data_IF_646977499852
#
_entry.id   IF_646977499852
#
_cell.length_a   1.000
_cell.length_b   1.000
_cell.length_c   1.000
_cell.angle_alpha   90.00
_cell.angle_beta   90.00
_cell.angle_gamma   90.00
#
_symmetry.space_group_name_H-M   'P 1'
#
loop_
_entity.id
_entity.type
_entity.pdbx_description
1 polymer ?
#
# COMPACT_ATOMS: atom_id res chain seq x y z
N UNK A 1 -2.36 -4.30 -24.85
CA UNK A 1 -1.15 -3.61 -24.18
C UNK A 1 -1.32 -2.81 -23.05
N UNK A 2 -0.27 -3.45 -22.51
CA UNK A 2 -0.43 -3.02 -20.24
C UNK A 2 0.45 -1.43 -20.63
N UNK A 3 -0.13 -0.64 -19.56
CA UNK A 3 0.00 0.73 -19.05
C UNK A 3 1.30 1.24 -19.44
N UNK A 4 2.09 0.14 -18.79
CA UNK A 4 3.90 0.37 -19.11
C UNK A 4 4.93 0.46 -20.81
N UNK A 5 3.56 -0.38 -21.76
CA UNK A 5 4.19 -0.93 -22.61
C UNK A 5 3.12 0.45 -23.85
N UNK A 6 2.42 0.53 -23.22
CA UNK A 6 1.82 1.92 -24.19
C UNK A 6 2.73 2.97 -23.35
N UNK A 7 3.06 3.55 -22.14
CA UNK A 7 3.47 4.81 -21.58
C UNK A 7 5.07 4.52 -20.66
N UNK A 8 6.10 4.09 -21.39
CA UNK A 8 7.33 3.63 -20.54
C UNK A 8 7.68 4.77 -18.97
N UNK A 9 7.60 6.02 -19.28
CA UNK A 9 7.84 6.92 -18.32
C UNK A 9 6.69 7.04 -17.22
N UNK A 10 5.71 6.24 -17.06
CA UNK A 10 4.87 5.74 -16.00
C UNK A 10 5.92 5.06 -15.13
N UNK A 11 6.96 4.36 -15.61
CA UNK A 11 7.04 3.46 -14.69
C UNK A 11 8.05 3.92 -13.36
N UNK A 12 9.13 5.02 -13.87
CA UNK A 12 9.93 6.29 -12.80
C UNK A 12 8.77 6.41 -11.59
N UNK A 13 7.37 6.89 -12.46
CA UNK A 13 6.58 7.73 -11.62
C UNK A 13 6.16 6.80 -10.60
N UNK A 14 5.51 5.43 -10.75
CA UNK A 14 4.89 4.79 -9.88
C UNK A 14 6.00 4.14 -9.29
N UNK A 15 7.11 4.02 -9.52
CA UNK A 15 8.54 3.63 -9.00
C UNK A 15 8.63 5.08 -7.62
N UNK A 16 8.17 5.92 -7.77
CA UNK A 16 8.37 7.28 -6.84
C UNK A 16 7.35 7.26 -5.67
N UNK A 17 6.05 7.07 -6.44
CA UNK A 17 4.77 6.91 -5.59
C UNK A 17 4.46 5.65 -4.80
N UNK A 18 5.18 4.62 -5.14
CA UNK A 18 5.41 3.43 -4.20
C UNK A 18 6.43 3.87 -3.20
N UNK A 19 7.97 4.19 -3.23
CA UNK A 19 8.55 4.90 -2.43
C UNK A 19 7.70 5.84 -1.36
N UNK A 20 6.99 6.98 -1.86
CA UNK A 20 5.87 7.70 -0.97
C UNK A 20 5.08 7.00 -0.21
N UNK A 21 4.39 6.19 -0.67
CA UNK A 21 3.28 5.30 0.02
C UNK A 21 3.65 4.89 1.29
N UNK A 22 5.05 3.86 0.93
CA UNK A 22 5.77 3.33 2.24
C UNK A 22 6.22 4.18 2.96
N UNK A 23 6.89 5.50 2.78
CA UNK A 23 7.15 6.10 3.87
C UNK A 23 5.37 6.61 4.60
N UNK A 24 4.72 7.32 3.68
CA UNK A 24 3.15 7.38 4.79
C UNK A 24 2.67 6.36 5.21
N UNK A 25 2.78 5.24 4.65
CA UNK A 25 2.24 3.87 5.66
C UNK A 25 3.17 3.85 7.12
N UNK A 26 4.43 3.99 6.57
CA UNK A 26 5.43 4.49 8.47
C UNK A 26 4.82 4.78 9.38
N UNK A 27 4.54 6.37 8.64
CA UNK A 27 4.06 7.48 9.24
C UNK A 27 2.39 7.12 9.77
N UNK A 28 1.79 6.88 8.84
CA UNK A 28 0.34 6.16 9.27
C UNK A 28 0.02 5.21 10.68
N UNK A 29 0.92 4.07 10.59
CA UNK A 29 1.04 3.28 11.67
C UNK A 29 1.51 4.04 12.63
N UNK A 30 2.59 5.09 12.62
CA UNK A 30 3.17 5.58 13.66
C UNK A 30 2.17 6.33 14.77
N UNK A 31 1.19 7.06 14.01
CA UNK A 31 0.24 8.41 14.21
C UNK A 31 -0.91 7.60 14.43
N UNK A 32 -1.12 6.38 14.50
CA UNK A 32 -2.01 5.38 14.57
C UNK A 32 -3.37 5.86 13.86
N UNK A 33 -3.34 5.83 12.77
CA UNK A 33 -4.19 6.27 11.31
C UNK A 33 -4.52 4.90 10.45
N UNK A 34 -4.73 4.26 11.42
CA UNK A 34 -5.20 2.74 10.74
C UNK A 34 -6.00 2.62 9.14
N UNK A 35 -6.35 3.60 9.46
CA UNK A 35 -7.85 3.76 7.68
C UNK A 35 -6.49 4.13 6.83
N UNK A 36 -6.32 5.26 6.93
CA UNK A 36 -5.02 5.64 6.12
C UNK A 36 -3.97 4.84 5.38
N UNK A 37 -3.07 3.92 6.60
CA UNK A 37 -2.29 2.82 6.58
C UNK A 37 -3.10 2.06 5.50
N UNK A 38 -4.57 1.17 5.59
CA UNK A 38 -5.37 -0.07 4.82
C UNK A 38 -5.52 1.17 3.72
N UNK A 39 -5.86 2.13 3.52
CA UNK A 39 -5.78 2.56 2.21
C UNK A 39 -4.45 3.00 1.54
N UNK A 40 -3.44 3.26 1.59
CA UNK A 40 -2.00 3.24 1.43
C UNK A 40 -2.04 1.45 0.59
N UNK A 41 -2.26 0.60 1.62
CA UNK A 41 -2.04 -0.67 1.28
C UNK A 41 -3.00 -1.15 0.13
N UNK A 42 -3.67 -0.46 -0.29
CA UNK A 42 -4.91 -1.14 -1.16
C UNK A 42 -3.89 -0.26 -2.71
N UNK A 43 -3.60 1.11 -2.51
CA UNK A 43 -2.66 1.66 -3.41
C UNK A 43 -1.63 0.97 -4.06
N UNK A 44 -0.37 0.21 -2.69
CA UNK A 44 0.49 -0.61 -3.21
C UNK A 44 0.14 -1.81 -4.12
N UNK A 45 -0.74 -2.27 -3.54
CA UNK A 45 -1.59 -3.47 -4.16
C UNK A 45 -1.63 -3.52 -5.76
N UNK A 46 -2.31 -1.75 -5.93
CA UNK A 46 -2.65 -1.53 -7.25
C UNK A 46 -1.11 -0.98 -8.08
N UNK A 47 -0.43 -0.99 -7.75
CA UNK A 47 0.57 -0.34 -8.05
C UNK A 47 1.30 -1.49 -8.53
N UNK A 48 1.46 -2.27 -7.96
CA UNK A 48 2.01 -3.61 -8.11
C UNK A 48 2.08 -4.34 -9.18
N UNK A 49 0.52 -4.31 -9.64
CA UNK A 49 -0.26 -4.70 -10.66
C UNK A 49 0.64 -4.61 -11.84
N UNK A 50 0.91 -3.48 -12.34
CA UNK A 50 1.80 -2.63 -13.50
C UNK A 50 2.98 -3.15 -12.85
N UNK A 51 3.54 -3.92 -12.25
CA UNK A 51 5.36 -4.20 -12.41
C UNK A 51 5.22 -5.95 -12.31
N UNK A 52 4.01 -6.59 -12.49
CA UNK A 52 3.89 -7.90 -12.54
C UNK A 52 5.13 -8.56 -12.87
N UNK A 53 5.50 -8.95 -13.41
CA UNK A 53 7.02 -9.65 -14.15
C UNK A 53 7.57 -9.02 -13.02
N UNK A 54 8.32 -8.07 -12.71
CA UNK A 54 9.92 -8.23 -12.14
C UNK A 54 9.09 -7.85 -10.27
N UNK A 55 9.35 -6.21 -10.10
CA UNK A 55 9.29 -5.77 -8.55
C UNK A 55 7.66 -6.45 -7.76
N UNK A 56 6.80 -6.71 -8.94
CA UNK A 56 5.08 -6.35 -8.40
C UNK A 56 4.73 -7.56 -7.37
N UNK A 57 5.25 -8.79 -7.45
CA UNK A 57 5.29 -9.46 -6.21
C UNK A 57 5.79 -9.08 -4.78
N UNK A 58 6.79 -8.43 -4.41
CA UNK A 58 7.08 -7.74 -3.58
C UNK A 58 6.15 -6.52 -2.96
N UNK A 59 6.14 -6.11 -3.78
CA UNK A 59 4.89 -4.31 -3.55
C UNK A 59 3.16 -4.92 -3.35
N UNK A 60 3.07 -6.23 -4.20
CA UNK A 60 2.20 -6.74 -3.26
C UNK A 60 2.01 -7.36 -2.51
N UNK A 61 2.64 -8.49 -1.82
CA UNK A 61 3.24 -8.68 -0.60
C UNK A 61 3.26 -7.74 0.52
N UNK A 62 3.80 -6.65 0.20
CA UNK A 62 4.10 -5.51 1.20
C UNK A 62 2.08 -4.70 1.60
N UNK A 63 1.94 -4.53 0.20
CA UNK A 63 0.49 -4.07 0.36
C UNK A 63 -1.05 -4.92 0.67
N UNK A 64 -0.41 -6.02 1.45
CA UNK A 64 -1.66 -7.18 1.86
C UNK A 64 -1.17 -7.14 2.83
N UNK A 65 0.09 -7.09 3.26
CA UNK A 65 0.54 -6.70 5.05
C UNK A 65 -0.01 -5.55 5.31
N UNK A 66 0.05 -4.55 4.19
CA UNK A 66 -0.40 -3.00 5.08
C UNK A 66 -2.02 -3.35 5.76
N UNK A 67 -2.54 -3.74 4.30
CA UNK A 67 -4.09 -3.95 4.33
C UNK A 67 -4.50 -4.74 5.51
N UNK A 68 -4.45 -5.94 5.94
CA UNK A 68 -4.48 -6.88 6.94
C UNK A 68 -3.80 -6.11 7.93
N UNK A 69 -2.61 -5.73 8.59
CA UNK A 69 -2.78 -5.22 9.70
C UNK A 69 -3.55 -3.81 9.85
N UNK A 70 -3.63 -3.02 8.92
CA UNK A 70 -4.36 -2.08 9.19
C UNK A 70 -5.61 -2.15 9.77
N UNK A 71 -6.51 -3.36 8.93
CA UNK A 71 -7.73 -3.97 9.27
C UNK A 71 -7.77 -4.36 10.56
N UNK A 72 -6.94 -4.99 11.09
CA UNK A 72 -7.03 -5.97 12.38
C UNK A 72 -6.53 -4.70 13.56
N UNK A 73 -5.82 -3.77 13.43
CA UNK A 73 -5.24 -2.47 14.27
C UNK A 73 -6.85 -1.60 14.79
N UNK A 74 -7.02 -1.49 13.35
CA UNK A 74 -8.46 -0.72 13.22
C UNK A 74 -9.97 -1.60 14.20
N UNK A 75 -9.81 -2.82 14.30
CA UNK A 75 -10.91 -3.90 14.67
C UNK A 75 -10.49 -3.63 16.28
N UNK A 76 -9.10 -3.42 16.45
CA UNK A 76 -8.40 -3.87 17.89
C UNK A 76 -9.04 -2.80 18.69
N UNK A 77 -8.75 -1.19 17.88
CA UNK A 77 -8.98 0.00 18.62
C UNK A 77 -10.26 0.36 18.73
N UNK A 78 -11.49 -0.37 17.99
CA UNK A 78 -12.37 0.01 18.18
C UNK A 78 -13.38 -1.05 18.90
N UNK A 79 -12.60 -1.94 19.36
CA UNK A 79 -13.22 -3.00 20.59
C UNK A 79 -12.44 -2.52 22.27
N UNK A 80 -11.44 -1.62 21.90
CA UNK A 80 -10.96 -1.09 23.27
C UNK A 80 -12.12 -0.01 23.64
N UNK A 81 -12.49 0.52 22.63
CA UNK A 81 -13.25 1.89 23.16
C UNK A 81 -14.99 1.66 23.65
N UNK A 82 -15.34 0.23 23.34
CA UNK A 82 -16.48 -0.52 23.98
C UNK A 82 -16.75 -1.16 25.37
N UNK A 83 -14.99 -0.85 26.06
CA UNK A 83 -15.17 -1.09 27.12
C UNK A 83 -14.76 -0.29 28.01
#
# INVERSE_FOLDING_TARGET
>A
MGLLELYPWIAPVLLLVSIATLFASYFSLKSRKYMIFTALGMVQTFISLNFATTVGPILFGIGLIQFYAGLVNIKRVKAMRHE
#
